data_IF_742209912408
#
_entry.id   IF_742209912408
#
_cell.length_a   1.000
_cell.length_b   1.000
_cell.length_c   1.000
_cell.angle_alpha   90.00
_cell.angle_beta   90.00
_cell.angle_gamma   90.00
#
_symmetry.space_group_name_H-M   'P 1'
#
loop_
_entity.id
_entity.type
_entity.pdbx_description
1 polymer ?
#
# COMPACT_ATOMS: atom_id res chain seq x y z
N UNK A 1 25.17 -30.88 12.61
CA UNK A 1 24.73 -32.19 12.85
C UNK A 1 23.43 -31.30 13.25
N UNK A 2 22.29 -31.64 12.90
CA UNK A 2 21.45 -32.61 11.91
C UNK A 2 20.88 -32.21 10.67
N UNK A 3 20.89 -32.32 9.74
CA UNK A 3 19.90 -32.48 8.32
C UNK A 3 18.67 -32.95 8.66
N UNK A 4 17.71 -32.34 8.68
CA UNK A 4 16.34 -32.83 9.09
C UNK A 4 15.18 -31.97 8.67
N UNK A 5 15.05 -31.20 7.58
CA UNK A 5 14.17 -30.68 7.07
C UNK A 5 13.65 -30.71 5.85
N UNK A 6 13.55 -31.44 5.02
CA UNK A 6 13.01 -32.19 3.78
C UNK A 6 11.52 -32.89 4.07
N UNK A 7 11.04 -32.68 5.07
CA UNK A 7 9.46 -33.22 5.36
C UNK A 7 8.12 -32.30 5.75
N UNK A 8 8.65 -31.81 5.39
CA UNK A 8 6.76 -30.41 5.03
C UNK A 8 6.87 -29.76 3.75
N UNK A 9 5.86 -29.79 3.03
CA UNK A 9 5.58 -29.85 2.24
C UNK A 9 6.14 -28.06 1.43
N UNK A 10 6.22 -28.01 0.73
CA UNK A 10 7.06 -27.10 -0.15
C UNK A 10 5.95 -25.94 0.47
N UNK A 11 6.07 -24.86 0.74
CA UNK A 11 4.88 -23.69 0.25
C UNK A 11 4.99 -22.85 -0.89
N UNK A 12 4.13 -22.33 -1.74
CA UNK A 12 4.53 -21.68 -2.88
C UNK A 12 5.04 -20.08 -2.38
N UNK A 13 4.44 -19.70 -1.56
CA UNK A 13 5.03 -18.95 -0.97
C UNK A 13 6.37 -18.59 -0.42
N UNK A 14 6.83 -19.20 0.00
CA UNK A 14 8.58 -19.24 0.16
C UNK A 14 9.30 -19.58 -1.02
N UNK A 15 8.95 -20.39 -2.17
CA UNK A 15 9.62 -20.93 -3.39
C UNK A 15 9.50 -19.46 -4.23
N UNK A 16 8.65 -18.79 -4.38
CA UNK A 16 8.67 -17.24 -4.70
C UNK A 16 9.04 -16.47 -4.33
N UNK A 17 9.67 -16.56 -3.01
CA UNK A 17 11.07 -15.64 -2.52
C UNK A 17 12.13 -15.78 -2.57
N UNK A 18 12.67 -17.23 -2.78
CA UNK A 18 14.08 -17.39 -3.55
C UNK A 18 14.33 -16.84 -4.55
N UNK A 19 15.88 -16.72 -4.72
CA UNK A 19 16.32 -16.15 -5.68
C UNK A 19 16.50 -17.47 -6.81
N UNK A 20 16.63 -16.95 -7.92
CA UNK A 20 16.28 -18.12 -9.37
C UNK A 20 17.45 -18.59 -8.91
N UNK A 21 18.90 -18.80 -8.85
CA UNK A 21 19.92 -19.44 -8.80
C UNK A 21 19.97 -20.87 -7.79
N UNK A 22 18.71 -20.06 -6.74
CA UNK A 22 18.08 -21.20 -5.71
C UNK A 22 17.28 -22.16 -5.69
N UNK A 23 16.27 -21.37 -7.09
CA UNK A 23 15.70 -22.44 -7.63
C UNK A 23 16.01 -23.46 -8.39
N UNK A 24 17.12 -22.63 -9.32
CA UNK A 24 17.79 -23.57 -10.25
C UNK A 24 18.59 -25.44 -9.67
N UNK A 25 19.08 -24.82 -8.93
CA UNK A 25 19.69 -26.03 -7.48
C UNK A 25 18.56 -26.83 -7.13
N UNK A 26 17.65 -26.16 -6.57
CA UNK A 26 16.72 -27.36 -5.99
C UNK A 26 16.20 -28.20 -7.59
N UNK A 27 15.52 -27.35 -8.59
CA UNK A 27 15.09 -27.64 -9.77
C UNK A 27 16.14 -29.25 -9.83
N UNK A 28 17.39 -29.05 -9.96
CA UNK A 28 18.40 -29.69 -10.09
C UNK A 28 18.33 -31.12 -9.59
N UNK A 29 18.63 -30.90 -8.03
CA UNK A 29 18.24 -32.04 -7.14
C UNK A 29 16.97 -32.66 -7.35
N UNK A 30 15.54 -32.11 -8.18
CA UNK A 30 14.47 -32.94 -7.95
C UNK A 30 14.33 -33.54 -9.68
N UNK A 31 15.41 -33.18 -10.47
CA UNK A 31 15.50 -33.49 -11.72
C UNK A 31 14.91 -32.89 -12.69
N UNK A 32 14.16 -31.44 -12.47
CA UNK A 32 13.52 -30.75 -13.23
C UNK A 32 14.87 -29.91 -13.79
N UNK A 33 14.28 -29.91 -15.43
CA UNK A 33 15.27 -29.12 -16.52
C UNK A 33 14.51 -28.04 -16.17
N UNK A 34 15.67 -26.68 -15.48
CA UNK A 34 15.32 -25.59 -15.44
C UNK A 34 15.54 -24.12 -16.85
N UNK A 35 16.30 -25.15 -17.98
CA UNK A 35 16.38 -24.37 -19.46
C UNK A 35 15.54 -23.65 -19.93
N UNK A 36 15.38 -22.14 -20.13
CA UNK A 36 14.51 -21.25 -20.89
C UNK A 36 13.24 -21.28 -19.90
N UNK A 37 13.26 -21.51 -18.68
CA UNK A 37 11.80 -21.47 -17.93
C UNK A 37 12.23 -20.13 -17.52
N UNK A 38 11.12 -19.35 -17.43
CA UNK A 38 11.10 -17.96 -16.79
C UNK A 38 10.68 -18.99 -14.77
N UNK A 39 10.82 -17.94 -13.99
CA UNK A 39 10.55 -18.10 -12.89
C UNK A 39 9.55 -19.12 -12.19
N UNK A 40 8.40 -18.21 -12.71
CA UNK A 40 7.03 -18.98 -12.35
C UNK A 40 7.11 -20.28 -13.14
N UNK A 41 7.47 -20.90 -14.13
CA UNK A 41 7.21 -21.62 -14.86
C UNK A 41 7.97 -22.79 -13.89
N UNK A 42 9.77 -22.23 -13.48
CA UNK A 42 10.04 -22.93 -13.07
C UNK A 42 9.72 -23.40 -11.97
N UNK A 43 8.95 -22.39 -10.98
CA UNK A 43 8.15 -23.18 -9.95
C UNK A 43 7.17 -24.18 -10.07
N UNK A 44 6.46 -23.94 -10.53
CA UNK A 44 5.55 -24.43 -11.25
C UNK A 44 6.03 -26.04 -11.25
N UNK A 45 6.88 -26.53 -12.32
CA UNK A 45 7.26 -27.63 -12.58
C UNK A 45 8.09 -28.37 -11.11
N UNK A 46 8.75 -27.29 -10.35
CA UNK A 46 9.35 -28.31 -9.52
C UNK A 46 8.49 -28.57 -8.35
N UNK A 47 7.21 -27.80 -8.29
CA UNK A 47 5.94 -28.46 -6.77
C UNK A 47 5.18 -29.39 -8.03
N UNK A 48 5.01 -29.40 -9.21
CA UNK A 48 4.68 -30.49 -10.51
C UNK A 48 5.82 -31.90 -9.67
N UNK A 49 6.55 -32.17 -10.07
CA UNK A 49 7.66 -33.03 -9.98
C UNK A 49 8.09 -33.46 -8.88
N UNK A 50 7.91 -32.49 -7.26
CA UNK A 50 7.40 -32.84 -6.08
C UNK A 50 6.01 -33.50 -5.98
N UNK A 51 5.02 -33.57 -6.33
CA UNK A 51 4.03 -33.67 -6.19
C UNK A 51 4.04 -35.23 -6.69
N UNK A 52 4.50 -35.53 -8.05
CA UNK A 52 4.55 -36.96 -8.65
C UNK A 52 4.99 -37.76 -7.59
N UNK A 53 6.71 -36.97 -7.15
CA UNK A 53 7.19 -38.32 -6.22
C UNK A 53 7.10 -38.63 -4.98
N UNK A 54 5.80 -38.01 -4.08
CA UNK A 54 5.70 -38.37 -2.68
C UNK A 54 3.89 -39.07 -3.00
N UNK A 55 4.06 -39.71 -3.79
CA UNK A 55 2.52 -40.76 -4.60
C UNK A 55 2.48 -41.53 -3.13
N UNK A 56 1.82 -41.60 -2.20
CA UNK A 56 1.17 -42.25 -0.72
C UNK A 56 -0.29 -42.58 -1.61
N UNK A 57 -0.50 -43.52 -1.50
CA UNK A 57 -2.15 -44.51 -2.01
C UNK A 57 -3.08 -43.80 -1.87
N UNK A 58 -2.93 -42.49 -0.73
CA UNK A 58 -4.59 -41.91 -0.47
C UNK A 58 -3.82 -40.45 -0.54
N UNK A 59 -3.19 -40.07 -0.80
CA UNK A 59 -2.76 -38.19 -0.06
C UNK A 59 -2.12 -37.58 -1.19
N UNK A 60 -2.91 -36.84 -2.15
CA UNK A 60 -2.29 -35.39 -2.89
C UNK A 60 -1.73 -34.88 -2.17
N UNK A 61 -0.19 -34.41 -2.66
CA UNK A 61 0.40 -33.59 -1.67
C UNK A 61 -0.23 -32.37 -1.39
N UNK A 62 -0.49 -31.74 0.09
CA UNK A 62 -1.65 -30.85 0.33
C UNK A 62 -0.71 -29.80 1.16
N UNK A 63 -0.45 -28.72 -0.19
CA UNK A 63 0.63 -27.62 0.46
C UNK A 63 -0.53 -26.58 1.09
N UNK A 64 -0.17 -25.88 2.20
CA UNK A 64 -1.05 -24.64 2.35
C UNK A 64 -0.40 -23.32 1.83
N UNK A 65 -1.06 -22.80 1.35
CA UNK A 65 -0.71 -21.66 0.61
C UNK A 65 -1.33 -20.39 0.79
N UNK A 66 -1.00 -18.92 0.37
CA UNK A 66 -2.23 -18.09 0.67
C UNK A 66 -1.84 -17.12 -0.43
N UNK A 67 -2.75 -16.13 -0.61
CA UNK A 67 -3.10 -15.30 -1.65
C UNK A 67 -4.22 -14.48 -1.74
N UNK A 68 -4.27 -13.40 -2.74
CA UNK A 68 -5.71 -12.56 -2.62
C UNK A 68 -6.82 -12.92 -3.58
N UNK A 69 -7.72 -13.05 -3.02
CA UNK A 69 -9.08 -13.42 -3.93
C UNK A 69 -9.29 -12.36 -5.33
N UNK A 70 -9.01 -12.70 -6.78
CA UNK A 70 -9.86 -11.75 -7.92
C UNK A 70 -10.90 -12.85 -8.38
N UNK A 71 -12.09 -12.30 -8.06
CA UNK A 71 -13.26 -13.10 -8.40
C UNK A 71 -13.43 -12.54 -10.12
N UNK A 72 -13.10 -13.71 -10.55
CA UNK A 72 -13.50 -13.34 -12.43
C UNK A 72 -15.48 -13.14 -12.99
N UNK A 73 -15.70 -12.39 -14.28
CA UNK A 73 -16.74 -12.33 -13.98
C UNK A 73 -18.08 -13.19 -14.26
N UNK A 74 -17.24 -14.38 -14.79
CA UNK A 74 -18.35 -15.89 -14.90
C UNK A 74 -18.31 -16.68 -13.50
N UNK A 75 -17.59 -15.90 -12.45
CA UNK A 75 -18.08 -16.67 -11.17
C UNK A 75 -17.01 -17.56 -10.21
N UNK A 76 -15.89 -17.64 -11.26
CA UNK A 76 -14.78 -18.67 -10.95
C UNK A 76 -13.80 -17.56 -10.12
N UNK A 77 -12.57 -17.92 -9.73
CA UNK A 77 -11.68 -16.75 -8.83
C UNK A 77 -10.41 -17.55 -9.14
N UNK A 78 -8.95 -16.48 -8.81
CA UNK A 78 -7.76 -17.09 -8.52
C UNK A 78 -7.19 -16.27 -7.59
N UNK A 79 -6.08 -16.71 -6.62
CA UNK A 79 -5.57 -16.32 -5.37
C UNK A 79 -4.34 -15.91 -6.41
N UNK A 80 -4.59 -14.35 -6.42
CA UNK A 80 -3.04 -14.11 -6.81
C UNK A 80 -2.12 -13.60 -5.81
N UNK A 81 -0.79 -13.85 -6.27
CA UNK A 81 0.41 -13.49 -5.13
C UNK A 81 0.92 -11.96 -5.01
N UNK A 82 0.70 -11.48 -3.70
CA UNK A 82 1.51 -10.16 -3.90
C UNK A 82 2.92 -10.27 -4.48
N UNK A 83 3.86 -11.20 -4.45
CA UNK A 83 5.39 -11.32 -5.12
C UNK A 83 5.37 -10.87 -6.12
N UNK A 84 4.30 -10.97 -7.34
CA UNK A 84 4.03 -10.76 -8.30
C UNK A 84 2.90 -9.48 -8.40
N UNK A 85 2.64 -9.00 -7.45
CA UNK A 85 2.03 -7.35 -7.59
C UNK A 85 0.42 -7.74 -8.46
N UNK A 86 -0.34 -8.93 -7.96
CA UNK A 86 -1.30 -9.49 -8.31
C UNK A 86 -1.30 -9.74 -9.49
N UNK A 87 -0.78 -10.38 -10.30
CA UNK A 87 -0.53 -10.35 -11.39
C UNK A 87 -1.34 -11.14 -11.97
N UNK A 88 -1.88 -12.18 -13.37
CA UNK A 88 -2.06 -13.41 -13.51
C UNK A 88 -0.72 -14.04 -14.01
N UNK A 89 -0.34 -15.27 -12.72
CA UNK A 89 0.66 -16.30 -13.00
C UNK A 89 0.57 -17.71 -12.60
N UNK A 90 1.05 -18.16 -13.82
CA UNK A 90 1.03 -19.77 -13.55
C UNK A 90 0.76 -20.38 -12.52
N UNK A 91 1.56 -20.24 -11.38
CA UNK A 91 1.47 -20.43 -9.77
C UNK A 91 -0.14 -20.23 -9.65
N UNK A 92 -0.88 -19.55 -10.10
CA UNK A 92 -2.12 -19.33 -9.07
C UNK A 92 -2.66 -20.14 -9.11
N UNK A 93 -3.68 -20.07 -8.15
CA UNK A 93 -4.79 -21.22 -7.19
C UNK A 93 -6.17 -21.00 -7.98
N UNK A 94 -6.71 -21.55 -8.50
CA UNK A 94 -8.03 -21.96 -9.09
C UNK A 94 -8.80 -21.83 -7.81
N UNK A 95 -9.85 -20.86 -7.30
CA UNK A 95 -11.14 -21.06 -6.52
C UNK A 95 -12.54 -21.03 -7.45
N UNK A 96 -13.24 -22.45 -6.95
CA UNK A 96 -14.44 -22.65 -7.90
C UNK A 96 -15.40 -21.43 -7.35
N UNK A 97 -16.34 -21.33 -8.61
CA UNK A 97 -17.47 -20.77 -7.92
C UNK A 97 -18.35 -20.92 -6.24
N UNK A 98 -18.25 -22.29 -6.31
CA UNK A 98 -19.13 -23.37 -5.12
C UNK A 98 -18.41 -22.99 -3.65
N UNK A 99 -16.57 -22.40 -4.24
CA UNK A 99 -15.95 -22.04 -2.35
C UNK A 99 -16.18 -20.79 -1.95
N UNK A 100 -16.48 -19.49 -3.47
CA UNK A 100 -16.38 -18.33 -3.50
C UNK A 100 -17.93 -17.92 -2.87
N UNK A 101 -19.09 -18.91 -3.29
CA UNK A 101 -20.64 -18.46 -3.08
C UNK A 101 -20.79 -19.09 -1.48
N UNK A 102 -20.33 -20.19 -0.96
CA UNK A 102 -20.19 -21.11 0.32
C UNK A 102 -19.92 -19.98 1.12
N UNK A 103 -18.51 -19.25 1.35
CA UNK A 103 -18.08 -18.36 2.31
C UNK A 103 -18.25 -16.99 2.22
N UNK A 104 -19.15 -16.72 0.93
CA UNK A 104 -19.12 -15.17 0.41
C UNK A 104 -18.31 -14.42 0.09
N UNK A 105 -16.89 -14.83 -0.70
CA UNK A 105 -16.17 -13.92 -1.10
C UNK A 105 -15.92 -13.41 -1.66
N UNK A 106 -14.90 -12.58 -1.70
CA UNK A 106 -15.06 -11.04 -2.33
C UNK A 106 -13.59 -11.38 -2.57
N UNK A 107 -13.90 -10.23 -4.18
CA UNK A 107 -12.72 -9.72 -4.86
C UNK A 107 -11.84 -8.93 -3.44
N UNK A 108 -10.44 -9.01 -3.77
CA UNK A 108 -9.49 -8.73 -2.69
C UNK A 108 -9.60 -9.66 -0.96
N UNK A 109 -9.92 -10.49 -0.76
CA UNK A 109 -9.77 -11.91 0.33
C UNK A 109 -8.93 -12.25 0.41
N UNK A 110 -8.34 -12.22 1.48
CA UNK A 110 -6.90 -13.02 1.42
C UNK A 110 -6.97 -14.04 2.17
N UNK A 111 -6.79 -15.53 0.92
CA UNK A 111 -7.44 -17.13 1.47
C UNK A 111 -6.18 -17.48 1.55
N UNK A 112 -6.33 -18.03 3.07
CA UNK A 112 -5.25 -19.06 2.94
C UNK A 112 -5.87 -20.59 3.65
N UNK A 113 -4.87 -21.57 2.45
CA UNK A 113 -5.97 -23.00 2.27
C UNK A 113 -5.20 -24.23 1.74
N UNK A 114 -5.58 -25.04 2.23
CA UNK A 114 -4.77 -26.12 1.43
C UNK A 114 -5.44 -26.17 -0.04
N UNK A 115 -4.14 -26.83 -0.68
CA UNK A 115 -3.97 -26.24 -2.44
C UNK A 115 -3.32 -27.66 -2.76
N UNK A 116 -3.80 -28.13 -3.98
CA UNK A 116 -3.28 -29.20 -4.70
C UNK A 116 -2.61 -28.78 -6.28
N UNK A 117 -1.90 -29.78 -6.41
CA UNK A 117 -1.08 -29.31 -8.04
C UNK A 117 -2.36 -30.13 -9.54
N UNK A 118 -2.11 -28.80 -10.30
CA UNK A 118 -3.05 -29.71 -11.35
C UNK A 118 -3.32 -30.92 -11.92
N UNK A 119 -4.21 -32.00 -12.03
CA UNK A 119 -4.74 -33.36 -12.26
C UNK A 119 -4.55 -32.94 -14.01
N UNK A 120 -4.22 -34.52 -14.53
CA UNK A 120 -4.26 -34.58 -16.02
C UNK A 120 -5.25 -33.87 -16.52
N UNK A 121 -5.02 -32.78 -17.43
CA UNK A 121 -5.73 -31.76 -18.29
C UNK A 121 -6.15 -30.31 -17.31
N UNK A 122 -5.65 -30.17 -16.32
CA UNK A 122 -6.27 -29.29 -15.48
C UNK A 122 -4.70 -27.98 -15.59
N UNK A 123 -4.70 -26.76 -15.60
CA UNK A 123 -3.51 -25.75 -16.00
C UNK A 123 -3.08 -25.49 -14.66
N UNK A 124 -3.70 -24.93 -13.89
CA UNK A 124 -3.89 -24.39 -12.67
C UNK A 124 -3.80 -25.06 -11.26
N UNK A 125 -3.34 -24.92 -10.05
CA UNK A 125 -3.44 -25.42 -8.81
C UNK A 125 -4.96 -25.22 -8.32
N UNK A 126 -5.41 -25.89 -7.50
CA UNK A 126 -6.97 -25.85 -7.63
C UNK A 126 -6.72 -25.61 -5.53
N UNK A 127 -7.76 -24.95 -5.06
CA UNK A 127 -7.73 -24.62 -3.65
C UNK A 127 -8.93 -26.06 -3.18
N UNK A 128 -8.37 -26.76 -2.27
CA UNK A 128 -9.27 -28.07 -1.79
C UNK A 128 -9.85 -27.51 -0.37
N UNK A 129 -9.35 -26.80 0.45
CA UNK A 129 -10.30 -26.78 1.74
C UNK A 129 -9.87 -25.09 2.44
N UNK A 130 -10.49 -24.43 2.35
CA UNK A 130 -9.99 -22.96 3.24
C UNK A 130 -9.77 -22.88 4.50
N UNK A 131 -8.54 -22.38 4.94
CA UNK A 131 -8.37 -23.03 6.78
C UNK A 131 -8.74 -21.23 7.23
N UNK A 132 -8.79 -20.36 6.53
CA UNK A 132 -8.56 -18.32 6.97
C UNK A 132 -9.16 -17.53 6.01
N UNK A 133 -10.13 -16.74 6.15
CA UNK A 133 -9.90 -15.89 5.23
C UNK A 133 -9.48 -14.31 6.19
N UNK A 134 -8.67 -13.68 5.36
CA UNK A 134 -8.42 -12.57 6.37
C UNK A 134 -7.76 -12.70 7.55
N UNK A 135 -7.30 -13.62 7.60
CA UNK A 135 -6.94 -14.11 8.71
C UNK A 135 -7.53 -14.52 10.43
N UNK A 136 -8.94 -14.81 9.41
CA UNK A 136 -10.14 -15.34 10.92
C UNK A 136 -10.40 -16.58 10.04
N UNK A 137 -11.62 -17.08 10.87
CA UNK A 137 -12.24 -18.16 10.07
C UNK A 137 -13.45 -18.07 9.49
N UNK A 138 -13.15 -19.01 8.06
CA UNK A 138 -14.37 -18.50 7.48
C UNK A 138 -15.67 -18.04 7.22
N UNK A 139 -16.22 -19.13 8.92
CA UNK A 139 -17.59 -18.49 9.18
C UNK A 139 -17.95 -17.20 9.68
N UNK A 140 -17.01 -16.72 10.62
CA UNK A 140 -16.60 -15.90 10.91
C UNK A 140 -16.97 -14.44 9.73
N UNK A 141 -15.53 -14.69 8.88
CA UNK A 141 -15.75 -13.88 7.76
C UNK A 141 -16.70 -13.77 6.69
N UNK A 142 -18.06 -14.70 6.73
CA UNK A 142 -19.34 -14.84 6.01
C UNK A 142 -19.66 -13.70 6.42
N UNK A 143 -20.37 -13.43 7.97
CA UNK A 143 -21.51 -12.35 8.29
C UNK A 143 -20.30 -10.68 8.16
N UNK A 144 -19.22 -10.73 7.77
CA UNK A 144 -18.77 -9.50 7.63
C UNK A 144 -19.68 -8.23 7.06
N UNK A 145 -19.88 -7.02 7.84
CA UNK A 145 -20.47 -5.99 6.70
C UNK A 145 -19.65 -5.47 5.34
N UNK A 146 -20.14 -5.39 4.51
CA UNK A 146 -19.77 -4.63 3.79
C UNK A 146 -18.93 -3.47 3.53
N UNK A 147 -18.14 -2.59 3.43
CA UNK A 147 -17.16 -1.76 3.48
C UNK A 147 -18.33 -0.51 2.91
N UNK A 148 -18.79 -0.32 2.28
CA UNK A 148 -20.01 0.67 1.82
C UNK A 148 -20.68 0.96 2.79
N UNK A 149 -20.97 0.25 3.72
CA UNK A 149 -22.19 0.41 4.84
C UNK A 149 -21.42 0.66 5.88
N UNK A 150 -20.58 0.46 6.48
CA UNK A 150 -19.65 1.21 7.41
C UNK A 150 -20.00 2.58 7.65
N UNK A 151 -20.09 3.36 8.94
CA UNK A 151 -20.21 4.36 9.37
C UNK A 151 -19.12 5.47 9.52
N UNK A 152 -18.55 6.23 8.72
CA UNK A 152 -17.53 7.14 8.13
C UNK A 152 -17.48 7.92 9.34
N UNK A 153 -16.66 8.32 9.88
CA UNK A 153 -15.53 9.00 11.06
C UNK A 153 -14.45 9.72 10.58
N UNK A 154 -14.65 10.94 11.18
CA UNK A 154 -12.95 11.85 11.21
C UNK A 154 -12.21 10.63 11.95
N UNK A 155 -10.72 10.75 11.70
CA UNK A 155 -9.48 10.61 12.33
C UNK A 155 -9.76 10.76 13.98
N UNK A 156 -9.38 9.86 14.90
CA UNK A 156 -9.60 10.11 16.06
C UNK A 156 -8.55 9.59 17.09
N UNK A 157 -7.86 8.65 16.56
CA UNK A 157 -6.80 8.03 16.79
C UNK A 157 -5.30 8.48 15.66
N UNK A 158 -4.25 9.12 16.47
CA UNK A 158 -2.95 9.36 15.77
C UNK A 158 -2.16 8.15 15.44
N UNK A 159 -1.35 8.30 14.37
CA UNK A 159 -0.52 7.77 13.75
C UNK A 159 0.66 8.91 14.22
N UNK A 160 1.47 8.08 15.21
CA UNK A 160 3.19 9.11 15.69
C UNK A 160 4.19 8.45 14.80
N UNK A 161 3.99 9.96 14.09
CA UNK A 161 5.60 9.60 13.18
C UNK A 161 7.01 9.70 13.47
N UNK A 162 6.98 10.57 15.28
CA UNK A 162 8.38 10.49 15.61
C UNK A 162 9.08 8.95 16.10
N UNK A 163 9.99 8.89 15.78
CA UNK A 163 10.96 7.88 16.26
C UNK A 163 12.23 7.72 16.79
N UNK A 164 12.90 8.91 16.46
CA UNK A 164 14.48 9.29 16.59
C UNK A 164 14.84 10.24 16.73
N UNK A 165 15.68 11.56 18.07
CA UNK A 165 15.92 12.40 18.03
C UNK A 165 16.35 12.72 16.20
N UNK A 166 16.97 12.53 15.58
CA UNK A 166 17.22 12.91 14.30
C UNK A 166 16.36 12.94 13.30
N UNK A 167 15.71 12.22 13.49
CA UNK A 167 14.12 12.14 12.70
C UNK A 167 13.61 13.37 12.56
N UNK A 168 14.14 14.54 11.82
CA UNK A 168 13.35 15.78 12.10
C UNK A 168 12.06 15.92 11.04
N UNK A 169 11.72 14.89 10.23
CA UNK A 169 11.05 14.89 9.49
C UNK A 169 9.38 14.14 9.65
N UNK A 170 9.90 12.83 10.30
CA UNK A 170 8.67 12.39 11.10
C UNK A 170 7.84 13.74 12.71
N UNK A 171 9.16 14.18 12.85
CA UNK A 171 8.84 15.65 14.06
C UNK A 171 8.11 16.30 13.81
N UNK A 172 8.52 16.89 12.73
CA UNK A 172 7.46 18.11 12.05
C UNK A 172 6.49 17.61 11.42
N UNK A 173 6.15 16.92 10.46
CA UNK A 173 5.50 16.00 10.73
C UNK A 173 3.87 15.70 11.46
N UNK A 174 4.65 15.46 12.83
CA UNK A 174 3.76 14.71 13.98
C UNK A 174 3.27 16.21 14.65
N UNK A 175 3.94 17.63 14.68
CA UNK A 175 3.76 18.99 15.16
C UNK A 175 2.45 19.32 14.14
N UNK A 176 2.64 19.35 13.06
CA UNK A 176 2.02 20.29 11.65
C UNK A 176 1.06 20.04 10.86
N UNK A 177 1.14 18.22 10.82
CA UNK A 177 0.62 17.79 9.66
C UNK A 177 0.16 15.99 10.52
N UNK A 178 -0.72 16.33 11.44
CA UNK A 178 -1.02 14.67 12.34
C UNK A 178 -1.48 14.00 11.34
N UNK A 179 -1.15 12.35 11.43
CA UNK A 179 -1.87 11.90 10.72
C UNK A 179 -2.49 10.81 11.24
N UNK A 180 -3.67 10.75 11.11
CA UNK A 180 -4.91 10.12 12.14
C UNK A 180 -5.20 8.40 11.25
N UNK A 181 -5.71 7.40 11.80
CA UNK A 181 -5.97 6.06 11.46
C UNK A 181 -7.36 6.33 11.18
N UNK A 182 -7.28 6.28 9.58
CA UNK A 182 -8.69 6.67 8.35
C UNK A 182 -8.72 8.21 7.56
N UNK A 183 -6.90 8.86 7.75
CA UNK A 183 -6.80 10.22 6.64
C UNK A 183 -6.72 9.49 5.34
N UNK A 184 -7.10 11.05 5.07
CA UNK A 184 -7.09 11.45 3.80
C UNK A 184 -5.74 12.49 3.40
N UNK A 185 -4.70 11.92 3.15
CA UNK A 185 -3.40 12.67 2.95
C UNK A 185 -2.99 13.27 1.77
N UNK A 186 -2.42 14.12 1.37
CA UNK A 186 -2.04 14.33 -0.03
C UNK A 186 -0.66 15.08 0.53
N UNK A 187 0.33 14.62 -0.27
CA UNK A 187 1.38 15.15 -0.15
C UNK A 187 2.30 15.95 -1.62
N UNK A 188 1.62 16.72 -1.68
CA UNK A 188 1.85 17.94 -2.69
C UNK A 188 3.15 18.34 -3.01
N UNK A 189 3.50 17.62 -4.03
CA UNK A 189 5.34 17.42 -4.43
C UNK A 189 6.05 18.24 -6.34
N UNK A 190 6.50 18.65 -5.80
CA UNK A 190 7.18 19.15 -7.33
C UNK A 190 8.25 17.71 -7.20
N UNK A 191 9.05 17.72 -8.68
CA UNK A 191 9.78 16.73 -9.42
C UNK A 191 10.94 17.10 -8.00
N UNK A 192 11.69 16.05 -7.66
CA UNK A 192 12.99 16.37 -7.08
C UNK A 192 13.09 17.15 -5.38
N UNK A 193 11.61 17.17 -4.76
CA UNK A 193 11.50 17.60 -3.79
C UNK A 193 11.82 16.58 -2.50
N UNK A 194 12.38 15.19 -2.60
CA UNK A 194 12.51 14.23 -1.65
C UNK A 194 11.37 13.59 -1.30
N UNK A 195 10.29 13.57 -2.24
CA UNK A 195 9.06 12.87 -2.15
C UNK A 195 8.96 11.41 -1.53
N UNK A 196 9.42 10.35 -1.91
CA UNK A 196 10.47 9.14 -1.80
C UNK A 196 10.67 8.61 -0.85
N UNK A 197 11.94 9.48 -0.27
CA UNK A 197 12.63 9.61 1.01
C UNK A 197 11.72 10.22 2.47
N UNK A 198 10.23 11.19 2.19
CA UNK A 198 9.24 11.15 2.83
C UNK A 198 8.27 10.25 3.02
N UNK A 199 7.93 8.98 1.82
CA UNK A 199 6.94 8.22 1.66
C UNK A 199 7.82 7.26 2.45
N UNK A 200 9.32 6.52 2.51
CA UNK A 200 9.87 5.95 3.25
C UNK A 200 10.05 6.17 4.45
N UNK A 201 10.26 7.33 5.08
CA UNK A 201 10.68 8.00 6.27
C UNK A 201 8.69 7.39 7.19
N UNK A 202 8.19 8.40 6.15
CA UNK A 202 6.18 7.52 6.85
C UNK A 202 6.37 6.23 7.22
N UNK A 203 6.62 5.28 6.16
CA UNK A 203 6.29 3.76 6.12
C UNK A 203 6.90 3.43 7.46
N UNK A 204 8.64 3.38 7.81
CA UNK A 204 9.44 2.94 8.72
C UNK A 204 8.52 3.77 10.10
N UNK A 205 8.05 4.88 9.91
CA UNK A 205 8.01 4.96 11.16
C UNK A 205 6.50 4.44 11.76
N UNK A 206 5.68 3.77 10.69
CA UNK A 206 4.34 3.27 10.79
C UNK A 206 4.54 2.02 11.11
N UNK A 207 5.68 1.59 10.72
CA UNK A 207 6.24 -0.27 11.24
C UNK A 207 6.75 -0.23 12.12
N UNK A 208 7.37 0.94 12.73
CA UNK A 208 7.98 0.78 13.95
C UNK A 208 7.36 1.40 15.49
N UNK A 209 6.07 2.00 14.77
CA UNK A 209 5.15 2.78 15.98
C UNK A 209 4.12 2.14 16.51
N UNK A 210 3.55 1.83 14.94
CA UNK A 210 2.14 1.13 14.77
C UNK A 210 2.52 -0.59 13.85
N UNK A 211 3.30 -1.48 14.89
CA UNK A 211 3.34 -2.73 14.09
C UNK A 211 1.95 -3.84 13.87
N UNK A 212 0.88 -3.19 14.60
CA UNK A 212 -0.61 -3.73 14.60
C UNK A 212 -1.01 -3.20 13.31
N UNK A 213 -0.50 -1.69 12.41
CA UNK A 213 -1.21 -1.47 10.99
C UNK A 213 -1.07 -2.49 9.44
N UNK A 214 -1.88 -2.50 8.93
CA UNK A 214 -1.15 -3.21 7.44
C UNK A 214 -0.93 -2.06 6.63
N UNK A 215 0.42 -2.16 6.50
CA UNK A 215 1.51 -1.01 5.76
C UNK A 215 0.96 -1.92 4.29
N UNK A 216 1.03 -1.00 3.09
CA UNK A 216 0.87 -1.57 1.82
C UNK A 216 1.70 0.40 0.83
N UNK A 217 2.56 -0.31 0.43
CA UNK A 217 3.39 0.61 -0.84
C UNK A 217 2.58 0.53 -2.03
N UNK A 218 2.21 1.64 -2.76
CA UNK A 218 1.23 1.22 -4.00
C UNK A 218 2.07 1.76 -4.81
N UNK A 219 2.96 1.34 -5.90
CA UNK A 219 3.85 2.36 -6.69
C UNK A 219 3.41 1.87 -8.51
N UNK A 220 3.25 3.24 -8.93
CA UNK A 220 2.17 3.37 -10.33
C UNK A 220 3.15 4.64 -11.30
N UNK A 221 3.30 4.16 -12.14
CA UNK A 221 3.69 4.26 -12.97
C UNK A 221 5.59 4.86 -12.48
N UNK A 222 6.19 4.31 -11.74
CA UNK A 222 7.23 4.40 -11.05
C UNK A 222 8.50 3.61 -11.59
N UNK A 223 9.50 4.16 -11.61
CA UNK A 223 10.66 3.69 -12.40
C UNK A 223 11.11 2.58 -11.52
N UNK A 224 11.68 1.41 -12.31
CA UNK A 224 12.44 0.07 -11.50
C UNK A 224 13.12 -0.01 -10.47
N UNK A 225 14.10 1.46 -10.88
CA UNK A 225 15.19 1.45 -9.47
C UNK A 225 14.55 2.12 -8.25
N UNK A 226 13.64 2.64 -8.50
CA UNK A 226 12.95 3.26 -7.09
C UNK A 226 11.81 2.81 -6.45
N UNK A 227 11.07 1.64 -7.70
CA UNK A 227 10.51 0.38 -6.76
C UNK A 227 11.35 -0.84 -6.06
N UNK A 228 12.87 -0.93 -6.34
CA UNK A 228 13.83 -1.93 -5.99
C UNK A 228 13.94 -1.30 -4.74
N UNK A 229 14.48 -0.05 -4.89
CA UNK A 229 15.03 1.12 -3.10
C UNK A 229 13.42 0.81 -2.45
N UNK A 230 12.68 1.33 -2.62
CA UNK A 230 11.68 1.62 -2.28
C UNK A 230 11.58 0.18 -1.02
N UNK A 231 11.57 -1.23 -1.91
CA UNK A 231 11.43 -2.52 -1.73
C UNK A 231 12.05 -3.21 -0.68
N UNK A 232 13.64 -2.82 -0.76
CA UNK A 232 14.60 -2.52 0.13
C UNK A 232 14.68 -2.21 1.81
N UNK A 233 13.99 -0.70 1.24
CA UNK A 233 14.07 0.16 2.66
C UNK A 233 12.57 0.08 3.52
N UNK A 234 12.01 -0.92 3.01
CA UNK A 234 10.64 -1.03 4.07
C UNK A 234 10.16 -2.08 4.37
N UNK A 235 10.01 -2.56 5.58
CA UNK A 235 9.32 -4.14 5.84
C UNK A 235 7.97 -3.73 5.68
N UNK A 236 7.53 -3.56 4.30
CA UNK A 236 5.67 -3.46 4.04
C UNK A 236 5.53 -4.51 2.91
N UNK A 237 4.41 -4.67 2.41
CA UNK A 237 3.81 -4.96 0.93
C UNK A 237 4.25 -3.54 0.05
N UNK A 238 5.15 -4.00 -0.79
CA UNK A 238 5.05 -3.28 -1.63
C UNK A 238 4.61 -4.07 -3.32
N UNK A 239 3.78 -3.19 -3.65
CA UNK A 239 2.95 -3.60 -4.77
C UNK A 239 3.41 -2.63 -5.80
N UNK A 240 3.56 -2.86 -7.04
CA UNK A 240 4.44 -1.91 -8.20
C UNK A 240 3.92 -2.24 -9.34
N UNK A 241 3.47 -1.06 -10.43
CA UNK A 241 3.14 -1.23 -11.90
C UNK A 241 4.28 -0.18 -12.20
N UNK A 242 5.25 -0.45 -12.80
CA UNK A 242 6.21 0.43 -13.34
C UNK A 242 5.96 0.53 -14.71
N UNK A 243 6.63 1.89 -15.00
CA UNK A 243 6.57 2.83 -16.30
C UNK A 243 6.48 1.96 -17.89
N UNK A 244 7.01 1.20 -17.44
CA UNK A 244 6.89 -0.23 -18.63
C UNK A 244 5.77 -0.99 -19.05
N UNK A 245 5.01 -0.47 -18.29
CA UNK A 245 3.58 -1.51 -17.86
C UNK A 245 2.34 -0.56 -18.93
N UNK A 246 1.50 -1.36 -19.45
CA UNK A 246 0.00 -0.56 -19.70
C UNK A 246 -0.75 0.52 -18.81
N UNK A 247 -1.26 1.18 -19.02
CA UNK A 247 -2.34 2.31 -18.34
C UNK A 247 -3.43 0.79 -17.39
N UNK A 248 -4.11 0.13 -18.54
CA UNK A 248 -4.71 -1.15 -18.00
C UNK A 248 -4.48 -1.80 -16.60
N UNK A 249 -3.38 -1.95 -16.87
CA UNK A 249 -2.48 -2.76 -15.81
C UNK A 249 -2.01 -2.03 -15.02
N UNK A 250 -1.94 -0.65 -14.55
CA UNK A 250 -2.21 0.35 -13.21
C UNK A 250 -3.24 0.29 -12.74
N UNK A 251 -4.14 0.40 -13.60
CA UNK A 251 -5.95 0.68 -12.92
C UNK A 251 -5.71 -0.98 -12.05
N UNK A 252 -6.10 -2.03 -12.98
CA UNK A 252 -5.81 -3.22 -12.30
C UNK A 252 -5.53 -3.51 -11.01
N UNK A 253 -4.16 -3.56 -10.26
CA UNK A 253 -3.63 -3.39 -9.71
C UNK A 253 -3.82 -2.27 -8.61
N UNK A 254 -4.03 -1.14 -8.68
CA UNK A 254 -4.85 -0.35 -7.95
C UNK A 254 -5.89 -0.65 -7.02
N UNK A 255 -6.73 -0.81 -8.28
CA UNK A 255 -7.80 -1.58 -7.88
C UNK A 255 -8.11 -3.07 -7.25
N UNK A 256 -7.24 -4.08 -7.66
CA UNK A 256 -6.55 -5.01 -6.42
C UNK A 256 -6.32 -4.99 -5.14
N UNK A 257 -5.30 -3.61 -4.68
CA UNK A 257 -4.73 -3.50 -3.47
C UNK A 257 -5.78 -2.85 -3.08
N UNK A 258 -7.05 -1.98 -2.99
CA UNK A 258 -8.10 -0.78 -2.58
C UNK A 258 -8.78 -2.22 -2.04
N UNK A 259 -9.21 -3.02 -2.88
CA UNK A 259 -10.32 -4.19 -2.56
C UNK A 259 -9.81 -5.08 -1.40
N UNK A 260 -8.82 -5.77 -1.39
CA UNK A 260 -7.68 -6.04 -0.73
C UNK A 260 -7.66 -5.19 0.73
N UNK A 261 -7.83 -4.04 0.52
CA UNK A 261 -7.72 -2.71 2.26
C UNK A 261 -8.83 -3.15 2.37
N UNK A 262 -9.79 -2.84 1.57
CA UNK A 262 -11.55 -2.67 2.31
C UNK A 262 -11.83 -4.15 2.74
N UNK A 263 -11.54 -5.54 2.21
CA UNK A 263 -11.53 -6.36 3.04
C UNK A 263 -10.88 -6.70 4.22
N UNK A 264 -9.70 -6.05 4.40
CA UNK A 264 -8.92 -5.86 5.61
C UNK A 264 -9.67 -5.13 6.73
N UNK A 265 -10.33 -4.33 5.95
CA UNK A 265 -11.01 -3.10 7.56
C UNK A 265 -12.41 -3.49 7.19
N UNK A 266 -13.06 -4.66 6.70
CA UNK A 266 -14.43 -5.07 7.00
C UNK A 266 -14.15 -5.80 8.29
N UNK A 267 -12.94 -6.48 8.43
CA UNK A 267 -12.62 -7.68 9.75
C UNK A 267 -11.73 -7.21 10.75
N UNK A 268 -11.98 -5.56 10.93
CA UNK A 268 -11.54 -4.80 12.02
C UNK A 268 -10.27 -4.50 11.80
N UNK A 269 -9.25 -4.48 10.90
CA UNK A 269 -7.87 -3.87 10.61
C UNK A 269 -7.86 -2.75 10.08
N UNK A 270 -6.61 -1.89 11.03
CA UNK A 270 -5.92 -0.67 10.42
C UNK A 270 -5.33 -0.98 9.24
N UNK A 271 -5.51 0.02 7.93
CA UNK A 271 -4.48 -0.61 6.75
C UNK A 271 -4.10 1.16 6.31
N UNK A 272 -3.05 1.21 5.72
CA UNK A 272 -2.40 2.68 5.38
C UNK A 272 -2.03 2.08 4.01
N UNK A 273 -2.29 2.80 3.08
CA UNK A 273 -1.95 2.72 1.80
C UNK A 273 -0.87 3.76 0.92
N UNK A 274 0.35 3.29 1.39
CA UNK A 274 1.45 4.97 0.92
C UNK A 274 1.25 4.75 -1.04
N UNK A 275 0.42 5.76 -1.47
CA UNK A 275 0.26 5.85 -3.04
C UNK A 275 1.38 6.71 -3.96
N UNK A 276 2.18 6.15 -4.91
CA UNK A 276 3.28 6.83 -5.32
C UNK A 276 2.81 6.71 -6.82
N UNK A 277 2.22 7.26 -7.24
CA UNK A 277 1.31 8.42 -7.50
C UNK A 277 -0.07 8.50 -8.05
N UNK A 278 -1.15 9.21 -6.81
CA UNK A 278 -2.08 9.68 -7.26
C UNK A 278 -2.77 10.06 -8.52
N UNK A 279 -1.56 11.72 -9.28
CA UNK A 279 -1.46 11.63 -10.24
C UNK A 279 -1.31 11.17 -11.69
N UNK A 280 -0.19 9.88 -11.39
CA UNK A 280 -0.03 8.92 -12.41
C UNK A 280 -1.48 8.05 -12.53
N UNK A 281 -1.95 7.37 -11.52
CA UNK A 281 -3.05 6.45 -11.28
C UNK A 281 -4.25 7.84 -12.12
N UNK A 282 -4.86 8.67 -11.93
CA UNK A 282 -5.40 9.46 -12.67
C UNK A 282 -5.29 9.64 -14.10
N UNK A 283 -3.79 9.46 -14.27
CA UNK A 283 -3.62 9.52 -16.00
C UNK A 283 -4.01 8.27 -16.46
N UNK A 284 -3.56 7.16 -15.93
CA UNK A 284 -4.00 5.96 -16.63
C UNK A 284 -5.49 5.62 -16.27
N UNK A 285 -6.30 6.10 -15.62
CA UNK A 285 -8.05 5.83 -15.96
C UNK A 285 -8.46 7.10 -16.66
N UNK A 286 -7.76 8.51 -17.25
CA UNK A 286 -7.84 9.14 -18.49
C UNK A 286 -7.66 8.69 -19.60
N UNK A 287 -6.52 7.48 -19.88
CA UNK A 287 -6.36 6.91 -20.97
C UNK A 287 -7.17 5.38 -21.03
N UNK A 288 -7.38 5.20 -20.03
CA UNK A 288 -8.19 3.78 -20.76
C UNK A 288 -9.69 3.87 -20.86
N UNK A 289 -10.46 5.07 -20.14
CA UNK A 289 -11.40 5.40 -20.50
C UNK A 289 -12.17 5.49 -22.10
N UNK A 290 -13.41 4.87 -22.21
CA UNK A 290 -13.80 5.11 -23.47
C UNK A 290 -14.32 6.69 -23.49
N UNK A 291 -14.28 7.27 -24.82
CA UNK A 291 -14.39 8.64 -24.72
C UNK A 291 -15.86 9.14 -24.41
N UNK A 292 -15.97 9.88 -23.53
CA UNK A 292 -17.82 10.47 -23.08
C UNK A 292 -18.18 11.83 -23.98
N UNK A 293 -16.89 12.56 -25.15
CA UNK A 293 -17.43 13.31 -25.79
C UNK A 293 -17.66 14.86 -25.27
N UNK A 294 -17.10 14.82 -23.72
CA UNK A 294 -17.16 16.09 -22.94
C UNK A 294 -15.37 16.02 -22.65
N UNK A 295 -14.57 16.81 -22.81
CA UNK A 295 -13.37 16.67 -22.54
C UNK A 295 -13.37 18.28 -21.75
N UNK A 296 -12.98 18.17 -20.12
CA UNK A 296 -12.62 19.21 -19.34
C UNK A 296 -11.09 19.83 -20.27
N UNK A 297 -10.89 21.38 -18.89
CA UNK A 297 -9.32 21.82 -19.22
C UNK A 297 -8.62 20.50 -19.09
N UNK A 298 -7.44 20.85 -19.43
CA UNK A 298 -6.10 19.85 -19.35
C UNK A 298 -6.55 18.33 -19.87
N UNK A 299 -7.25 18.29 -21.04
CA UNK A 299 -7.53 17.10 -21.66
C UNK A 299 -8.26 16.11 -21.09
N UNK A 300 -8.89 16.30 -20.04
CA UNK A 300 -9.51 15.25 -18.84
C UNK A 300 -10.59 14.82 -19.33
N UNK A 301 -11.36 13.38 -19.65
CA UNK A 301 -12.46 13.56 -20.23
C UNK A 301 -13.20 13.48 -18.89
N UNK A 302 -14.87 13.51 -18.80
CA UNK A 302 -15.45 14.42 -17.86
C UNK A 302 -15.58 13.07 -16.59
N UNK A 303 -15.04 11.69 -16.77
CA UNK A 303 -15.74 10.66 -16.58
C UNK A 303 -14.57 10.41 -15.74
N UNK A 304 -13.21 10.39 -16.57
CA UNK A 304 -12.12 9.95 -15.75
C UNK A 304 -11.59 9.74 -14.75
N UNK A 305 -12.32 10.83 -13.99
CA UNK A 305 -11.58 11.20 -12.49
C UNK A 305 -12.23 10.96 -11.17
N UNK A 306 -13.86 9.72 -11.52
CA UNK A 306 -14.36 9.54 -10.92
C UNK A 306 -14.22 8.34 -9.90
N UNK A 307 -13.39 7.16 -11.06
CA UNK A 307 -12.27 6.25 -9.85
C UNK A 307 -11.72 6.37 -9.28
N UNK A 308 -10.47 7.18 -10.01
CA UNK A 308 -9.21 8.00 -9.36
C UNK A 308 -10.17 8.74 -7.20
N UNK A 309 -11.20 9.06 -7.69
CA UNK A 309 -11.65 10.22 -6.53
C UNK A 309 -12.59 9.00 -5.73
N UNK A 310 -12.79 7.70 -6.05
CA UNK A 310 -13.43 6.81 -5.31
C UNK A 310 -12.56 5.93 -4.73
N UNK A 311 -11.33 5.84 -5.27
CA UNK A 311 -10.17 5.12 -4.53
C UNK A 311 -9.69 6.11 -3.68
N UNK A 312 -9.60 7.35 -3.50
CA UNK A 312 -8.83 8.01 -2.75
C UNK A 312 -9.93 8.85 -1.74
N UNK A 313 -10.89 8.63 -1.81
CA UNK A 313 -12.06 9.11 -1.04
C UNK A 313 -12.67 7.70 0.02
N UNK A 314 -12.01 6.26 -0.55
CA UNK A 314 -12.05 4.99 0.14
C UNK A 314 -11.70 5.37 1.55
N UNK A 315 -10.74 6.52 1.83
CA UNK A 315 -9.90 6.33 3.33
C UNK A 315 -10.72 7.09 4.20
N UNK A 316 -11.16 6.39 5.35
CA UNK A 316 -12.11 6.75 6.43
C UNK A 316 -11.67 5.98 7.24
N UNK A 317 -11.90 6.64 8.78
CA UNK A 317 -12.27 6.28 10.17
C UNK A 317 -13.64 5.32 10.09
N UNK A 318 -13.55 4.19 10.61
CA UNK A 318 -14.59 3.38 10.54
C UNK A 318 -15.06 3.30 12.25
N UNK A 319 -16.74 3.42 13.13
CA UNK A 319 -17.18 3.61 14.07
C UNK A 319 -16.87 1.56 14.36
N UNK A 320 -17.54 1.00 13.40
CA UNK A 320 -17.62 -0.52 13.80
C UNK A 320 -16.29 -1.35 12.80
N UNK A 321 -15.20 -0.89 13.06
CA UNK A 321 -14.31 -1.61 12.02
C UNK A 321 -12.93 -0.82 12.42
N UNK A 322 -11.88 -1.45 11.17
CA UNK A 322 -10.71 -1.18 11.32
C UNK A 322 -10.80 0.74 10.94
N UNK A 323 -9.87 0.99 10.46
CA UNK A 323 -9.41 2.18 9.56
C UNK A 323 -8.80 2.43 8.23
N UNK A 324 -9.19 2.95 7.47
CA UNK A 324 -8.08 2.77 5.87
C UNK A 324 -7.67 4.05 5.60
N UNK A 325 -6.63 4.39 6.01
CA UNK A 325 -5.77 5.78 5.77
C UNK A 325 -4.85 5.04 4.30
N UNK A 326 -5.49 6.65 3.54
CA UNK A 326 -4.16 6.69 2.07
C UNK A 326 -3.40 7.87 2.41
N UNK A 327 -2.09 7.88 2.39
CA UNK A 327 -0.99 8.86 1.75
C UNK A 327 -1.04 8.46 0.52
N UNK A 328 -1.22 9.94 -0.37
CA UNK A 328 -0.69 9.75 -2.12
C UNK A 328 -0.33 11.32 -2.41
N UNK A 329 0.95 10.54 -2.90
CA UNK A 329 1.74 12.30 -3.52
C UNK A 329 0.81 11.91 -4.30
N UNK A 330 0.79 13.69 -4.80
CA UNK A 330 0.73 14.30 -5.95
C UNK A 330 1.38 15.14 -6.35
N UNK A 331 1.60 15.35 -7.98
CA UNK A 331 2.73 16.08 -8.22
C UNK A 331 2.03 17.48 -8.88
N UNK A 332 3.14 18.57 -8.96
CA UNK A 332 2.77 19.45 -9.44
C UNK A 332 3.68 20.37 -9.92
N UNK A 333 3.65 21.68 -10.23
CA UNK A 333 4.39 22.58 -10.87
C UNK A 333 5.15 21.54 -12.36
N UNK A 334 4.62 20.41 -12.96
CA UNK A 334 5.13 19.70 -13.86
C UNK A 334 5.13 20.44 -15.03
N UNK A 335 4.41 21.58 -15.39
CA UNK A 335 4.25 21.91 -16.91
C UNK A 335 2.82 21.34 -16.97
N UNK A 336 2.33 20.74 -16.73
CA UNK A 336 1.35 19.53 -17.28
C UNK A 336 -0.15 20.75 -17.19
N UNK A 337 -1.02 20.83 -17.53
CA UNK A 337 -2.21 21.23 -17.17
C UNK A 337 -3.33 20.36 -17.24
N UNK A 338 -3.11 19.18 -17.60
CA UNK A 338 -3.96 18.06 -16.89
C UNK A 338 -3.32 18.12 -15.41
N UNK A 339 -2.34 18.24 -15.12
CA UNK A 339 -1.62 17.34 -13.48
C UNK A 339 -2.27 18.62 -12.74
N UNK A 340 -2.38 20.19 -12.50
CA UNK A 340 -2.88 20.93 -12.35
C UNK A 340 -4.33 20.59 -11.92
N UNK A 341 -5.27 20.46 -12.98
CA UNK A 341 -6.65 20.15 -13.26
C UNK A 341 -7.07 18.80 -11.98
N UNK A 342 -5.73 17.73 -12.06
CA UNK A 342 -6.01 16.47 -11.52
C UNK A 342 -5.87 16.82 -9.63
N UNK A 343 -4.63 17.70 -9.58
CA UNK A 343 -4.46 18.15 -8.39
C UNK A 343 -6.07 18.71 -7.40
N UNK A 344 -6.34 20.42 -8.19
CA UNK A 344 -7.38 20.56 -7.59
C UNK A 344 -8.56 19.89 -7.06
N UNK A 345 -8.98 18.70 -8.39
CA UNK A 345 -9.92 17.96 -7.90
C UNK A 345 -9.44 16.78 -7.07
N UNK A 346 -8.41 16.68 -6.35
CA UNK A 346 -8.40 15.92 -5.03
C UNK A 346 -7.92 16.23 -3.89
N UNK A 347 -7.40 17.53 -4.15
CA UNK A 347 -7.10 18.64 -2.74
C UNK A 347 -8.34 19.04 -2.15
N UNK A 348 -9.69 19.11 -3.37
CA UNK A 348 -11.13 19.25 -2.35
C UNK A 348 -11.56 18.18 -1.69
N UNK A 349 -10.90 16.59 -2.11
CA UNK A 349 -11.33 15.17 -1.70
C UNK A 349 -10.79 14.85 -0.20
N UNK A 350 -9.26 15.36 -0.07
CA UNK A 350 -8.35 14.93 0.87
C UNK A 350 -8.54 16.05 2.29
N UNK A 351 -7.82 15.43 3.09
CA UNK A 351 -8.50 16.15 4.61
C UNK A 351 -7.28 16.22 5.17
N UNK A 352 -6.20 15.82 4.90
CA UNK A 352 -4.78 16.45 5.14
C UNK A 352 -3.83 16.81 3.95
N UNK A 353 -3.38 17.94 3.96
CA UNK A 353 -2.10 18.59 2.86
C UNK A 353 -0.66 19.09 3.65
N UNK A 354 -0.05 17.45 2.95
CA UNK A 354 1.80 18.40 3.27
C UNK A 354 2.15 19.26 1.65
N UNK A 355 2.67 20.03 2.17
CA UNK A 355 3.18 20.64 0.80
C UNK A 355 4.96 20.69 0.99
N UNK A 356 5.34 20.14 0.14
CA UNK A 356 7.01 20.10 -0.06
C UNK A 356 7.75 21.59 -0.95
N UNK A 357 8.15 21.76 -0.77
CA UNK A 357 9.13 23.78 -1.41
C UNK A 357 10.33 23.55 -1.57
N UNK A 358 10.35 23.27 -3.53
CA UNK A 358 11.06 23.09 -4.00
C UNK A 358 12.72 24.19 -4.05
N UNK A 359 11.89 25.21 -3.04
CA UNK A 359 13.26 26.22 -2.72
C UNK A 359 14.64 25.66 -1.59
N UNK A 360 13.43 24.97 -0.46
CA UNK A 360 14.34 23.66 0.58
C UNK A 360 15.13 23.19 -0.07
N UNK A 361 14.65 22.02 -1.08
CA UNK A 361 15.48 21.35 -1.70
C UNK A 361 16.86 21.72 -2.66
N UNK A 362 15.91 23.13 -3.29
CA UNK A 362 17.40 23.44 -3.88
C UNK A 362 18.92 24.00 -3.13
N UNK A 363 17.96 24.67 -1.51
CA UNK A 363 19.33 24.71 -0.58
C UNK A 363 19.61 23.43 -0.22
N UNK A 364 19.29 22.33 -0.50
CA UNK A 364 19.91 21.11 0.40
C UNK A 364 19.10 20.95 2.25
N UNK A 365 17.90 21.84 2.22
CA UNK A 365 17.58 21.84 3.48
C UNK A 365 16.21 20.46 3.38
N UNK A 366 16.33 19.73 4.32
CA UNK A 366 15.54 18.96 4.36
C UNK A 366 14.95 18.62 5.98
N UNK A 367 13.53 18.15 5.96
CA UNK A 367 12.76 17.83 4.99
C UNK A 367 12.46 19.25 4.42
N UNK A 368 12.05 19.21 3.24
CA UNK A 368 11.35 20.29 2.12
C UNK A 368 9.99 20.55 2.21
N UNK A 369 9.57 20.40 3.58
CA UNK A 369 8.06 21.27 3.99
C UNK A 369 8.03 22.27 4.21
N UNK A 370 6.49 23.02 3.24
CA UNK A 370 6.17 24.02 3.77
C UNK A 370 5.10 23.90 4.92
N UNK A 371 5.60 24.43 6.09
CA UNK A 371 4.90 24.18 7.31
C UNK A 371 3.86 25.09 7.06
N UNK A 372 3.74 26.26 6.69
CA UNK A 372 3.04 27.14 6.63
C UNK A 372 1.46 26.62 5.90
N UNK A 373 1.86 25.96 4.16
CA UNK A 373 1.27 25.38 3.48
C UNK A 373 0.23 24.32 3.61
N UNK A 374 0.59 23.88 4.77
CA UNK A 374 0.71 22.09 5.19
C UNK A 374 -0.20 22.67 6.53
N UNK A 375 -0.97 20.76 6.54
CA UNK A 375 -1.93 21.26 7.46
C UNK A 375 -2.97 20.03 7.37
N UNK A 376 -3.86 19.92 8.83
CA UNK A 376 -4.20 18.52 8.81
C UNK A 376 -6.38 19.11 9.33
N UNK A 377 -7.34 19.04 8.66
CA UNK A 377 -8.55 18.93 8.34
C UNK A 377 -8.96 18.42 10.14
N UNK A 378 -9.64 18.74 11.17
CA UNK A 378 -10.24 18.42 12.48
C UNK A 378 -8.63 18.04 13.19
N UNK A 379 -7.64 18.50 13.24
CA UNK A 379 -6.49 18.50 14.07
C UNK A 379 -6.78 18.63 15.65
N UNK A 380 -7.45 18.78 15.95
CA UNK A 380 -8.45 18.76 17.29
C UNK A 380 -8.61 17.49 17.87
N UNK A 381 -8.50 16.89 17.06
CA UNK A 381 -9.24 15.54 17.43
C UNK A 381 -8.08 14.64 17.54
N UNK A 382 -6.75 14.96 16.94
CA UNK A 382 -5.63 14.23 17.02
C UNK A 382 -4.49 14.78 18.02
N UNK A 383 -4.67 15.73 18.51
CA UNK A 383 -3.71 16.53 19.69
C UNK A 383 -4.24 16.51 21.15
N UNK A 384 -4.03 16.17 22.09
CA UNK A 384 -4.18 17.03 23.02
C UNK A 384 -4.37 18.94 23.09
N UNK A 385 -5.33 19.04 23.87
CA UNK A 385 -5.46 20.71 24.11
C UNK A 385 -4.24 21.71 24.35
N UNK A 386 -3.15 20.96 25.14
CA UNK A 386 -1.59 21.54 25.18
C UNK A 386 -0.75 21.52 24.38
N UNK A 387 -0.59 20.33 23.39
CA UNK A 387 -0.55 20.39 21.99
C UNK A 387 -1.00 21.18 21.34
N UNK A 388 -2.14 21.44 20.79
CA UNK A 388 -2.95 21.72 20.17
C UNK A 388 -2.80 23.58 20.24
N UNK A 389 -2.61 23.77 21.46
CA UNK A 389 -2.52 25.53 21.76
C UNK A 389 -1.00 25.91 21.31
N UNK A 390 0.18 24.80 21.64
CA UNK A 390 1.12 25.16 21.54
C UNK A 390 1.65 24.95 20.08
N UNK A 391 0.97 24.01 19.18
CA UNK A 391 1.00 23.91 17.97
C UNK A 391 0.75 25.36 17.16
N UNK A 392 -0.26 26.07 17.57
CA UNK A 392 -1.14 27.41 17.27
C UNK A 392 0.29 28.31 17.38
N UNK A 393 0.55 28.55 18.43
CA UNK A 393 1.46 29.76 18.90
C UNK A 393 2.81 29.53 18.05
N UNK A 394 3.40 28.29 18.01
CA UNK A 394 4.24 28.02 16.94
C UNK A 394 4.25 28.37 15.73
N UNK A 395 2.85 28.15 14.98
CA UNK A 395 2.33 28.45 13.83
C UNK A 395 2.26 30.00 13.66
N UNK A 396 1.60 30.57 14.62
CA UNK A 396 1.72 32.34 14.34
C UNK A 396 2.97 32.90 14.43
N UNK A 397 4.15 32.37 15.50
CA UNK A 397 5.18 32.73 15.62
C UNK A 397 6.37 32.42 13.86
N UNK A 398 5.77 31.22 13.41
CA UNK A 398 6.20 30.72 11.80
C UNK A 398 5.85 31.91 11.10
N UNK A 399 4.62 32.67 11.01
CA UNK A 399 4.27 33.14 10.01
C UNK A 399 4.34 34.27 9.37
N UNK A 400 5.36 35.13 10.23
CA UNK A 400 5.60 36.24 9.71
C UNK A 400 7.06 36.01 8.94
N UNK A 401 8.01 34.59 8.90
CA UNK A 401 8.51 34.26 8.34
C UNK A 401 8.55 33.57 7.23
N UNK A 402 9.97 33.01 5.88
CA UNK A 402 9.28 32.54 4.77
C UNK A 402 10.33 30.93 4.98
N UNK A 403 9.77 30.24 4.07
CA UNK A 403 9.76 28.41 4.62
C UNK A 403 11.22 28.40 4.67
N UNK A 404 12.21 29.09 3.97
CA UNK A 404 13.45 28.53 4.49
C UNK A 404 13.65 28.84 6.44
N UNK A 405 13.69 30.19 6.37
CA UNK A 405 13.45 31.00 7.75
C UNK A 405 12.73 29.83 8.87
N UNK A 406 11.85 29.62 8.52
CA UNK A 406 11.25 28.46 9.27
C UNK A 406 11.49 27.18 9.37
N UNK A 407 11.96 26.41 8.10
CA UNK A 407 12.66 25.02 8.70
C UNK A 407 13.92 25.20 9.25
N UNK A 408 14.89 25.95 8.89
CA UNK A 408 16.04 26.43 9.99
C UNK A 408 15.77 26.55 11.16
N UNK A 409 14.76 27.51 11.36
CA UNK A 409 14.65 27.53 13.12
C UNK A 409 13.95 26.49 13.49
N UNK A 410 12.98 25.49 12.76
CA UNK A 410 12.58 24.05 13.26
C UNK A 410 13.97 23.19 13.72
N UNK A 411 14.46 23.11 12.48
CA UNK A 411 16.05 21.78 12.41
C UNK A 411 16.70 22.97 13.79
N UNK A 412 17.31 23.95 14.45
CA UNK A 412 17.94 24.58 14.91
C UNK A 412 17.20 24.38 16.48
N UNK A 413 15.97 24.34 16.85
CA UNK A 413 15.19 24.38 18.34
C UNK A 413 14.94 22.24 18.45
N UNK A 414 14.88 21.74 17.70
CA UNK A 414 14.58 20.16 17.33
C UNK A 414 15.81 19.69 17.92
N UNK A 415 17.26 20.34 17.12
CA UNK A 415 18.40 19.82 17.34
C UNK A 415 18.73 19.73 18.89
N UNK A 416 18.14 20.69 19.73
CA UNK A 416 18.61 20.90 20.98
C UNK A 416 17.48 20.06 22.11
N UNK A 417 16.60 19.28 21.59
CA UNK A 417 15.72 18.50 22.22
C UNK A 417 15.77 17.60 21.90
N UNK A 418 15.40 15.85 22.58
CA UNK A 418 15.40 14.38 22.39
C UNK A 418 13.94 14.56 21.74
N UNK A 419 12.98 15.14 21.82
CA UNK A 419 11.42 14.56 21.24
C UNK A 419 10.67 15.68 21.29
N UNK A 420 9.49 15.60 20.72
CA UNK A 420 8.76 16.96 20.38
C UNK A 420 7.48 17.12 21.91
N UNK A 421 7.95 16.55 22.89
CA UNK A 421 7.20 16.78 24.20
C UNK A 421 8.30 17.33 25.13
N UNK A 422 9.61 17.43 24.86
CA UNK A 422 10.59 18.15 25.43
C UNK A 422 10.40 19.48 24.23
N UNK A 423 10.67 19.05 23.28
CA UNK A 423 10.70 20.95 22.26
C UNK A 423 9.71 21.17 22.90
N UNK A 424 7.96 20.75 23.01
CA UNK A 424 6.98 21.60 23.52
C UNK A 424 6.94 22.37 25.07
N UNK A 425 7.73 21.74 25.99
CA UNK A 425 8.23 22.41 27.34
C UNK A 425 9.62 23.09 27.00
N UNK A 426 10.21 23.21 25.68
CA UNK A 426 11.36 23.99 25.82
C UNK A 426 11.16 25.78 25.17
N UNK A 427 10.23 25.62 24.76
CA UNK A 427 9.72 26.69 24.14
C UNK A 427 8.74 27.44 25.22
N UNK A 428 8.32 27.01 26.17
CA UNK A 428 7.70 27.56 27.79
C UNK A 428 8.91 28.34 28.51
N UNK A 429 10.24 28.01 28.26
CA UNK A 429 11.49 28.52 29.03
C UNK A 429 11.87 29.97 28.13
#
# INVERSE_FOLDING_TARGET
MSNNSVSKGLDINVLQKKKVYELNALAKEIGVSAAGLRKEELIFKIIEAQSQKNTDPEGAQVMVNTGVLQVIPEGYGFLRSANYNYLSSPDDIYVSPSQIKRFNMRTGDTVSGQVRAPKEGERFFALLKINTIDGNDPEITRERPFFENLTPLFPNERLKLETRQTEYCGRIMDIFTPIGKGQRGLIVAQPKTGKTMLLQMIANAIIKNHPEVFLIVLLIDERPEEVTDMARSVEAEVVSSTFDEDPERHVQVADMVLEKAKRLVEVGRDVVILLDSITRLARAHNTIIPHSGKILSGGIDANALTKPKRFFGAARNIEEGGSLTIIATALVDTGSRMDDVIFEEFKGTGNMELVLDRRLSERRIFPAIDILRSGTRKEELLFSQEELSRTWLLRKYLADKNPVECMEFMREKMSDTKDNKDFFKYMNA
#
